data_IF_641072129461
#
_entry.id   IF_641072129461
#
_cell.length_a   1.000
_cell.length_b   1.000
_cell.length_c   1.000
_cell.angle_alpha   90.00
_cell.angle_beta   90.00
_cell.angle_gamma   90.00
#
_symmetry.space_group_name_H-M   'P 1'
#
loop_
_entity.id
_entity.type
_entity.pdbx_description
1 polymer ?
#
# COMPACT_ATOMS: atom_id res chain seq x y z
N UNK A 1 -20.94 -4.40 23.37
CA UNK A 1 -20.89 -5.16 21.97
C UNK A 1 -19.93 -5.32 21.36
N UNK A 2 -20.12 -6.32 21.27
CA UNK A 2 -19.06 -7.40 20.59
C UNK A 2 -18.11 -6.94 18.94
N UNK A 3 -16.74 -6.43 18.99
CA UNK A 3 -16.20 -6.54 17.62
C UNK A 3 -14.78 -7.47 17.14
N UNK A 4 -15.26 -7.44 16.22
CA UNK A 4 -14.00 -8.47 15.36
C UNK A 4 -12.36 -8.08 14.99
N UNK A 5 -11.75 -8.90 15.96
CA UNK A 5 -10.34 -8.38 16.34
C UNK A 5 -8.83 -9.35 16.45
N UNK A 6 -8.83 -9.29 14.87
CA UNK A 6 -7.57 -9.98 14.66
C UNK A 6 -6.25 -9.52 15.31
N UNK A 7 -5.58 -10.65 16.15
CA UNK A 7 -4.20 -10.23 16.67
C UNK A 7 -2.45 -11.11 16.28
N UNK A 8 -1.77 -10.08 16.35
CA UNK A 8 -0.60 -10.70 16.41
C UNK A 8 0.33 -10.13 17.63
N UNK A 9 1.29 -11.42 17.88
CA UNK A 9 2.49 -11.44 18.37
C UNK A 9 3.61 -10.17 18.31
N UNK A 10 3.44 -10.44 16.95
CA UNK A 10 4.68 -9.93 15.98
C UNK A 10 4.10 -9.10 14.61
N UNK A 11 4.50 -7.74 14.24
CA UNK A 11 4.42 -7.71 12.85
C UNK A 11 4.63 -9.06 11.89
N UNK A 12 5.54 -9.66 12.57
CA UNK A 12 6.28 -10.77 11.77
C UNK A 12 5.24 -12.12 11.17
N UNK A 13 4.08 -12.06 12.15
CA UNK A 13 3.32 -13.44 12.63
C UNK A 13 2.81 -13.52 11.09
N UNK A 14 2.97 -14.56 10.42
CA UNK A 14 2.27 -14.97 9.37
C UNK A 14 0.42 -15.58 9.54
N UNK A 15 -0.04 -15.64 10.80
CA UNK A 15 -0.94 -16.49 11.39
C UNK A 15 -1.47 -15.87 11.91
N UNK A 16 -2.41 -14.68 12.61
CA UNK A 16 -3.18 -13.52 13.02
C UNK A 16 -4.62 -14.59 13.75
N UNK A 17 -4.69 -14.41 15.01
CA UNK A 17 -5.80 -14.98 15.75
C UNK A 17 -7.27 -13.91 15.75
N UNK A 18 -8.03 -14.65 15.11
CA UNK A 18 -9.33 -13.64 15.52
C UNK A 18 -10.16 -14.30 16.80
N UNK A 19 -10.67 -12.91 17.22
CA UNK A 19 -11.53 -13.02 18.93
C UNK A 19 -12.44 -12.40 18.14
N UNK A 20 -13.77 -12.65 19.08
CA UNK A 20 -14.90 -11.84 19.25
C UNK A 20 -14.99 -11.12 20.67
N UNK A 21 -14.29 -9.69 20.77
CA UNK A 21 -14.08 -8.97 21.75
C UNK A 21 -15.32 -8.21 22.23
N UNK A 22 -15.39 -7.78 23.75
CA UNK A 22 -16.03 -6.56 23.87
C UNK A 22 -15.67 -5.14 23.51
N UNK A 23 -16.28 -4.50 22.93
CA UNK A 23 -15.62 -2.91 22.76
C UNK A 23 -15.14 -2.45 24.12
N UNK A 24 -15.50 -2.69 25.30
CA UNK A 24 -15.32 -2.35 26.57
C UNK A 24 -13.83 -2.56 27.05
N UNK A 25 -13.33 -3.97 26.31
CA UNK A 25 -12.45 -4.37 26.93
C UNK A 25 -11.37 -4.30 26.22
N UNK A 26 -12.24 -4.36 24.66
CA UNK A 26 -10.57 -3.53 23.51
C UNK A 26 -10.28 -2.50 23.99
N UNK A 27 -11.44 -1.17 24.35
CA UNK A 27 -11.16 0.03 25.44
C UNK A 27 -10.08 -0.05 26.20
N UNK A 28 -10.52 -0.50 27.34
CA UNK A 28 -9.59 -0.67 28.33
C UNK A 28 -7.94 -1.42 28.16
N UNK A 29 -8.25 -2.50 27.03
CA UNK A 29 -6.46 -2.87 26.88
C UNK A 29 -5.91 -1.88 26.15
N UNK A 30 -6.40 -0.57 24.93
CA UNK A 30 -6.02 0.74 24.52
C UNK A 30 -5.47 1.73 25.46
N UNK A 31 -6.14 1.55 26.74
CA UNK A 31 -6.15 2.67 27.52
C UNK A 31 -4.88 2.40 28.27
N UNK A 32 -3.94 1.21 28.44
CA UNK A 32 -2.81 0.90 29.10
C UNK A 32 -1.51 0.89 28.07
N UNK A 33 -0.44 1.60 28.46
CA UNK A 33 0.45 1.08 27.35
C UNK A 33 1.44 0.31 28.65
N UNK A 34 2.33 -0.51 27.23
CA UNK A 34 4.07 -1.29 27.57
C UNK A 34 4.70 -0.42 27.65
N UNK A 35 5.47 -0.19 28.79
CA UNK A 35 6.86 0.86 28.87
C UNK A 35 8.23 -0.25 28.48
N UNK A 36 8.98 0.04 27.29
CA UNK A 36 10.06 -0.88 27.26
C UNK A 36 10.99 0.04 28.21
N UNK A 37 12.34 -0.54 27.46
CA UNK A 37 13.87 -0.37 28.85
C UNK A 37 14.31 0.63 28.66
N UNK A 38 14.32 1.25 26.93
CA UNK A 38 15.02 2.75 26.36
C UNK A 38 14.35 3.68 26.89
N UNK A 39 15.47 4.66 26.91
CA UNK A 39 14.57 6.26 26.88
C UNK A 39 14.21 6.68 25.95
N UNK A 40 13.65 7.60 25.53
CA UNK A 40 12.89 8.18 24.25
C UNK A 40 14.63 8.92 23.19
N UNK A 41 15.48 9.61 24.14
CA UNK A 41 16.70 9.87 23.57
C UNK A 41 17.78 8.80 23.26
N UNK A 42 17.62 7.48 24.06
CA UNK A 42 18.09 6.16 23.24
C UNK A 42 17.77 5.69 22.14
N UNK A 43 16.22 5.86 22.03
CA UNK A 43 14.83 5.37 20.87
C UNK A 43 15.54 5.79 19.76
N UNK A 44 15.22 7.48 19.68
CA UNK A 44 15.52 8.46 18.41
C UNK A 44 16.65 8.26 18.05
N UNK A 45 18.11 7.37 18.98
CA UNK A 45 19.18 7.72 18.21
C UNK A 45 19.24 5.90 17.75
N UNK A 46 18.59 4.79 17.45
CA UNK A 46 18.58 3.84 17.24
C UNK A 46 18.39 3.57 15.63
N UNK A 47 18.89 2.62 15.05
CA UNK A 47 18.47 2.75 13.60
C UNK A 47 16.93 2.28 13.23
N UNK A 48 16.48 2.34 12.26
CA UNK A 48 15.17 2.63 12.31
C UNK A 48 14.47 0.85 12.37
N UNK A 49 14.99 -0.27 11.90
CA UNK A 49 15.04 -1.52 12.48
C UNK A 49 14.69 -1.78 13.89
N UNK A 50 15.94 -1.27 14.58
CA UNK A 50 15.63 -1.43 16.24
C UNK A 50 14.55 -0.75 16.44
N UNK A 51 14.36 0.35 15.93
CA UNK A 51 13.08 1.11 16.64
C UNK A 51 11.61 0.32 15.87
N UNK A 52 11.77 -0.28 15.00
CA UNK A 52 10.51 -1.02 14.79
C UNK A 52 10.56 -2.11 15.76
N UNK A 53 11.44 -2.85 16.02
CA UNK A 53 11.91 -4.03 16.79
C UNK A 53 11.18 -3.62 18.34
N UNK A 54 11.56 -2.87 18.85
CA UNK A 54 11.06 -2.20 20.14
C UNK A 54 9.45 -2.16 20.12
N UNK A 55 9.22 -1.28 19.54
CA UNK A 55 7.71 -1.12 19.55
C UNK A 55 7.16 -2.09 18.85
N UNK A 56 7.50 -3.20 18.58
CA UNK A 56 6.31 -4.50 18.21
C UNK A 56 6.26 -5.04 19.41
N UNK A 57 5.31 -4.82 20.15
CA UNK A 57 4.83 -5.28 21.38
C UNK A 57 3.34 -6.77 20.88
N UNK A 58 3.56 -6.36 19.55
CA UNK A 58 2.16 -7.08 19.33
C UNK A 58 1.06 -6.11 18.21
N UNK A 59 0.18 -6.51 17.86
CA UNK A 59 -0.55 -5.83 17.53
C UNK A 59 -1.98 -6.34 16.97
N UNK A 60 -2.98 -5.67 16.09
CA UNK A 60 -3.54 -6.24 15.44
C UNK A 60 -4.55 -5.39 14.69
N UNK A 61 -5.85 -6.05 14.06
CA UNK A 61 -6.09 -5.16 12.53
C UNK A 61 -7.71 -5.71 13.38
N UNK A 62 -8.60 -4.41 13.56
CA UNK A 62 -10.05 -4.02 13.98
C UNK A 62 -10.77 -4.90 12.25
N UNK A 63 -11.51 -5.83 12.66
CA UNK A 63 -11.66 -6.95 11.48
C UNK A 63 -11.50 -7.93 11.60
N UNK A 64 -11.91 -8.97 10.14
CA UNK A 64 -11.63 -10.66 10.10
C UNK A 64 -10.45 -10.94 8.93
N UNK A 65 -9.58 -11.81 9.07
CA UNK A 65 -8.60 -11.71 8.07
C UNK A 65 -8.82 -13.17 7.41
N UNK A 66 -9.09 -13.46 6.43
CA UNK A 66 -8.87 -15.29 5.49
C UNK A 66 -7.82 -15.60 5.84
N UNK A 67 -8.04 -17.03 6.63
CA UNK A 67 -7.25 -17.97 7.21
C UNK A 67 -6.27 -17.25 8.15
N UNK A 68 -6.74 -16.23 8.71
CA UNK A 68 -5.84 -15.61 9.64
C UNK A 68 -4.18 -14.90 9.17
N UNK A 69 -4.87 -14.09 7.70
CA UNK A 69 -3.27 -13.82 7.14
C UNK A 69 -3.57 -12.50 6.56
N UNK A 70 -2.44 -11.71 7.20
CA UNK A 70 -2.93 -10.06 7.12
C UNK A 70 -2.19 -9.62 6.04
N UNK A 71 -2.60 -9.77 4.70
CA UNK A 71 -2.50 -9.46 3.62
C UNK A 71 -3.65 -8.52 2.97
N UNK A 72 -3.24 -8.00 1.81
CA UNK A 72 -4.46 -7.31 1.21
C UNK A 72 -5.67 -7.84 0.71
N UNK A 73 -5.36 -8.96 0.11
CA UNK A 73 -6.71 -9.28 -0.17
C UNK A 73 -7.16 -10.89 0.59
N UNK A 74 -6.81 -10.64 1.77
CA UNK A 74 -6.98 -11.55 3.22
C UNK A 74 -7.65 -10.68 3.80
N UNK A 75 -7.95 -9.32 4.13
CA UNK A 75 -9.11 -8.75 4.49
C UNK A 75 -10.76 -9.13 4.37
N UNK A 76 -11.48 -9.38 4.94
CA UNK A 76 -12.52 -10.00 4.96
C UNK A 76 -13.80 -8.89 5.18
N UNK A 77 -13.06 -8.23 6.69
CA UNK A 77 -14.00 -7.06 6.70
C UNK A 77 -13.55 -5.77 7.98
N UNK A 78 -13.63 -4.81 8.11
CA UNK A 78 -13.51 -4.22 9.08
C UNK A 78 -15.11 -3.55 10.06
N UNK A 79 -13.82 -3.64 11.77
CA UNK A 79 -15.01 -3.35 12.35
C UNK A 79 -14.81 -2.24 13.33
N UNK A 80 -13.47 -1.38 12.64
CA UNK A 80 -13.44 -0.11 13.12
C UNK A 80 -13.26 0.56 12.02
N UNK A 81 -12.96 1.91 12.04
CA UNK A 81 -11.56 2.83 11.50
C UNK A 81 -10.53 2.69 12.66
N UNK A 82 -9.37 2.44 12.09
CA UNK A 82 -8.13 2.86 12.61
C UNK A 82 -7.12 3.39 12.06
N UNK A 83 -6.58 4.85 12.39
CA UNK A 83 -5.98 6.02 11.48
C UNK A 83 -4.77 6.46 12.49
N UNK A 84 -3.51 6.25 12.07
CA UNK A 84 -2.50 6.81 12.50
C UNK A 84 -2.52 8.65 12.13
N UNK A 85 -2.45 9.17 13.05
CA UNK A 85 -2.27 10.51 12.86
C UNK A 85 -0.95 11.30 13.45
N UNK A 86 0.01 10.92 12.15
CA UNK A 86 1.88 11.05 12.41
C UNK A 86 1.91 12.59 12.39
N UNK A 87 0.97 13.15 12.05
CA UNK A 87 0.90 14.96 12.11
C UNK A 87 0.17 15.78 12.99
N UNK A 88 -0.16 15.06 13.62
CA UNK A 88 -1.15 15.58 14.69
C UNK A 88 -1.40 16.73 15.14
N UNK A 89 -2.12 17.41 15.59
CA UNK A 89 -1.62 18.67 16.57
C UNK A 89 -1.56 18.69 18.23
N UNK A 90 -2.16 19.59 18.89
CA UNK A 90 -1.75 19.51 20.43
C UNK A 90 -2.79 19.29 20.79
N UNK A 91 -4.09 19.86 20.04
CA UNK A 91 -5.44 20.31 20.40
C UNK A 91 -6.26 19.63 20.09
N UNK A 92 -6.13 18.20 19.16
CA UNK A 92 -6.96 17.50 18.51
C UNK A 92 -7.90 16.73 19.03
N UNK A 93 -7.97 16.43 20.39
CA UNK A 93 -8.59 15.67 21.26
C UNK A 93 -10.03 16.24 20.74
N UNK A 94 -9.59 17.91 22.00
CA UNK A 94 -10.32 18.76 22.11
C UNK A 94 -11.37 19.35 20.30
N UNK A 95 -10.91 19.33 20.04
CA UNK A 95 -11.30 19.53 18.32
C UNK A 95 -12.20 18.47 18.29
N UNK A 96 -11.37 17.35 18.68
CA UNK A 96 -12.65 16.12 18.19
C UNK A 96 -14.19 15.65 18.57
N UNK A 97 -13.81 16.54 20.34
CA UNK A 97 -14.97 16.16 21.26
C UNK A 97 -16.13 16.81 20.32
N UNK A 98 -15.65 18.94 20.07
CA UNK A 98 -16.39 19.72 19.57
C UNK A 98 -16.96 19.52 18.74
N UNK A 99 -16.31 18.64 17.35
CA UNK A 99 -17.00 19.25 16.30
C UNK A 99 -17.23 17.56 15.84
N UNK A 100 -17.10 16.70 16.35
CA UNK A 100 -17.99 15.11 16.04
C UNK A 100 -19.01 14.79 16.95
N UNK A 101 -19.57 13.79 16.76
CA UNK A 101 -20.74 13.74 17.50
C UNK A 101 -20.65 11.75 17.81
N UNK A 102 -19.34 11.31 16.89
CA UNK A 102 -19.23 9.52 17.13
C UNK A 102 -18.24 9.23 18.06
N UNK A 103 -18.17 7.71 18.64
CA UNK A 103 -17.70 7.25 19.61
C UNK A 103 -16.12 7.55 19.33
N UNK A 104 -15.17 7.91 20.12
CA UNK A 104 -13.87 7.51 19.93
C UNK A 104 -12.70 7.49 20.52
N UNK A 105 -12.36 6.81 20.59
CA UNK A 105 -10.35 6.55 21.00
C UNK A 105 -9.47 7.23 20.92
N UNK A 106 -8.79 7.65 21.17
CA UNK A 106 -7.17 8.55 20.86
C UNK A 106 -5.79 7.80 21.86
N UNK A 107 -5.09 7.35 21.09
CA UNK A 107 -3.91 7.32 22.07
C UNK A 107 -2.44 7.59 21.33
N UNK A 108 -1.48 7.86 22.39
CA UNK A 108 -0.19 7.92 21.75
C UNK A 108 0.47 6.80 21.43
N UNK A 109 0.94 6.86 20.21
CA UNK A 109 2.32 5.94 19.28
C UNK A 109 3.60 6.27 20.17
N UNK A 110 4.36 4.74 20.16
CA UNK A 110 5.89 5.00 20.52
C UNK A 110 6.51 6.25 20.71
N UNK A 111 6.26 6.84 19.29
CA UNK A 111 7.22 7.84 18.79
C UNK A 111 6.76 9.42 19.36
N UNK A 112 5.86 9.48 20.35
CA UNK A 112 4.82 10.67 20.71
C UNK A 112 5.45 11.46 21.94
N UNK A 113 5.50 12.65 21.19
CA UNK A 113 6.07 13.69 22.21
C UNK A 113 5.54 14.80 22.43
N UNK A 114 4.75 15.48 23.34
CA UNK A 114 4.01 16.81 23.55
C UNK A 114 4.82 17.60 21.99
N UNK A 115 5.69 18.41 21.54
CA UNK A 115 5.86 18.69 20.67
C UNK A 115 5.65 18.47 19.59
N UNK A 116 5.94 17.29 19.42
CA UNK A 116 5.37 16.23 18.24
C UNK A 116 4.28 15.17 18.33
N UNK A 117 3.46 15.70 18.57
CA UNK A 117 1.98 14.47 18.91
C UNK A 117 2.33 13.32 17.69
N UNK A 118 2.18 12.22 18.31
CA UNK A 118 1.89 11.01 17.13
C UNK A 118 0.74 10.48 17.72
N UNK A 119 -0.45 10.25 17.14
CA UNK A 119 -1.32 9.87 18.01
C UNK A 119 -2.18 8.57 17.09
N UNK A 120 -2.74 7.71 17.55
CA UNK A 120 -4.00 7.01 16.85
C UNK A 120 -5.32 6.94 17.26
N UNK A 121 -6.43 7.02 15.84
CA UNK A 121 -7.64 7.20 16.16
C UNK A 121 -8.18 5.93 15.86
N UNK A 122 -9.14 5.88 17.10
CA UNK A 122 -9.89 4.52 16.87
C UNK A 122 -11.26 4.65 16.66
N UNK A 123 -12.58 4.75 15.87
CA UNK A 123 -13.20 4.80 15.22
C UNK A 123 -14.29 3.85 15.51
N UNK A 124 -14.95 2.81 16.26
CA UNK A 124 -16.06 2.01 16.37
C UNK A 124 -17.14 2.29 15.38
N UNK A 125 -17.24 1.47 14.42
CA UNK A 125 -18.76 1.45 13.54
C UNK A 125 -19.43 0.34 14.12
N UNK A 126 -20.88 0.61 13.37
CA UNK A 126 -22.25 0.38 13.75
C UNK A 126 -22.42 -1.31 13.34
N UNK A 127 -21.42 -1.59 12.27
CA UNK A 127 -20.94 -3.02 11.96
C UNK A 127 -19.75 -2.99 10.94
N UNK A 128 -19.76 -4.49 11.06
CA UNK A 128 -18.59 -4.56 9.93
C UNK A 128 -18.60 -4.08 8.91
N UNK A 129 -17.98 -3.75 7.78
CA UNK A 129 -18.09 -3.40 6.34
C UNK A 129 -17.00 -3.73 5.51
N UNK A 130 -16.99 -3.91 4.06
CA UNK A 130 -15.83 -4.72 3.42
C UNK A 130 -14.73 -3.40 3.31
N UNK A 131 -13.59 -3.88 2.47
CA UNK A 131 -12.72 -3.59 2.69
C UNK A 131 -12.43 -2.12 1.69
N UNK A 132 -13.25 -2.00 0.58
CA UNK A 132 -13.31 -1.02 -0.27
C UNK A 132 -14.02 0.39 0.29
N UNK A 133 -15.40 0.22 1.34
CA UNK A 133 -15.99 0.69 2.37
C UNK A 133 -15.28 1.04 3.08
N UNK A 134 -14.18 0.33 4.08
CA UNK A 134 -13.50 0.97 5.01
C UNK A 134 -12.37 1.87 4.11
N UNK A 135 -11.66 1.73 3.03
CA UNK A 135 -11.19 2.83 2.43
C UNK A 135 -11.98 4.50 2.07
N UNK A 136 -13.39 4.16 1.76
CA UNK A 136 -13.60 5.00 1.28
C UNK A 136 -14.10 5.65 2.45
N UNK A 137 -15.03 5.11 3.61
CA UNK A 137 -15.23 5.74 4.93
C UNK A 137 -14.10 6.27 5.59
N UNK A 138 -12.82 5.77 5.64
CA UNK A 138 -11.96 6.02 6.14
C UNK A 138 -11.36 7.65 5.62
N UNK A 139 -11.12 7.38 4.40
CA UNK A 139 -10.58 8.49 3.78
C UNK A 139 -11.82 10.01 4.06
N UNK A 140 -13.12 9.53 3.84
CA UNK A 140 -13.76 10.73 3.98
C UNK A 140 -14.18 11.04 5.15
N UNK A 141 -13.72 10.37 6.58
CA UNK A 141 -13.61 11.01 8.11
C UNK A 141 -11.92 11.93 8.02
N UNK A 142 -11.06 11.25 7.23
CA UNK A 142 -9.53 11.89 7.31
C UNK A 142 -9.92 13.19 6.74
N UNK A 143 -10.36 13.87 5.68
CA UNK A 143 -11.12 14.29 5.48
C UNK A 143 -11.58 15.55 6.13
N UNK A 144 -12.75 15.57 6.85
CA UNK A 144 -13.60 15.62 7.69
C UNK A 144 -12.83 16.44 8.76
N UNK A 145 -11.63 15.28 9.22
CA UNK A 145 -11.14 16.45 10.91
C UNK A 145 -9.73 16.85 9.94
N UNK A 146 -9.19 16.74 8.88
CA UNK A 146 -8.10 17.46 7.96
C UNK A 146 -7.00 16.17 7.51
N UNK A 147 -7.45 15.77 6.38
CA UNK A 147 -6.61 14.92 5.27
C UNK A 147 -5.12 14.61 5.90
N UNK A 148 -4.22 16.09 6.25
CA UNK A 148 -3.14 15.80 6.34
C UNK A 148 -2.20 15.76 7.45
N UNK A 149 -3.55 15.61 8.30
CA UNK A 149 -2.86 14.99 9.87
C UNK A 149 -2.48 13.80 9.97
N UNK A 150 -3.08 12.55 8.70
CA UNK A 150 -2.84 11.12 9.01
C UNK A 150 -1.41 10.66 8.14
N UNK A 151 -1.13 9.87 8.48
CA UNK A 151 -0.19 8.93 7.69
C UNK A 151 -1.22 8.36 6.06
N UNK A 152 -0.42 8.95 4.88
CA UNK A 152 -0.76 8.28 3.99
C UNK A 152 -1.60 6.63 3.61
N UNK A 153 -0.45 5.72 4.17
CA UNK A 153 -0.67 4.39 4.42
C UNK A 153 -1.72 4.12 4.92
N UNK A 154 -2.44 4.67 6.28
CA UNK A 154 -3.11 4.69 7.11
C UNK A 154 -4.56 4.07 6.44
N UNK A 155 -4.80 4.68 5.60
CA UNK A 155 -6.08 3.78 4.88
C UNK A 155 -6.49 2.51 4.34
N UNK A 156 -5.45 1.61 4.57
CA UNK A 156 -5.00 0.41 3.97
C UNK A 156 -5.79 -0.79 4.79
N UNK A 157 -6.86 -1.40 4.64
CA UNK A 157 -7.75 -2.53 5.39
C UNK A 157 -6.61 -3.28 6.38
N UNK A 158 -5.74 -3.62 5.96
CA UNK A 158 -4.97 -4.72 6.09
C UNK A 158 -3.61 -4.12 7.32
N UNK A 159 -3.38 -2.81 6.82
CA UNK A 159 -2.99 -2.02 8.47
C UNK A 159 -2.83 -2.50 9.55
N UNK A 160 -1.67 -2.56 10.09
CA UNK A 160 -1.12 -3.13 11.23
C UNK A 160 -0.94 -1.95 12.00
N UNK A 161 -1.98 -2.10 13.02
CA UNK A 161 -1.71 -1.02 14.53
C UNK A 161 -1.65 -1.75 15.81
N UNK A 162 -0.02 -1.65 16.00
CA UNK A 162 0.13 -1.47 17.31
C UNK A 162 0.08 -1.31 18.35
N UNK A 163 -0.28 -2.55 19.83
CA UNK A 163 -0.69 -2.26 20.62
C UNK A 163 -0.11 -0.84 21.61
N UNK A 164 -0.53 0.02 22.65
CA UNK A 164 0.36 1.31 23.11
C UNK A 164 1.53 0.16 23.83
N UNK A 165 2.67 0.91 23.15
CA UNK A 165 3.70 1.29 24.10
C UNK A 165 4.46 2.27 24.00
N UNK A 166 5.31 2.51 24.78
CA UNK A 166 6.10 3.82 25.12
C UNK A 166 7.36 3.64 25.76
N UNK A 167 8.58 4.26 25.66
CA UNK A 167 9.63 4.36 26.68
C UNK A 167 9.56 4.88 27.43
N UNK A 168 10.74 4.30 28.62
CA UNK A 168 10.53 3.92 29.59
C UNK A 168 10.34 5.49 30.40
N UNK A 169 10.61 6.22 30.21
CA UNK A 169 10.51 7.64 30.43
C UNK A 169 9.49 8.40 28.87
N UNK A 170 8.68 7.53 28.22
CA UNK A 170 7.95 8.38 27.50
C UNK A 170 6.65 8.99 28.33
N UNK A 171 5.80 9.54 27.12
CA UNK A 171 4.39 9.93 27.64
C UNK A 171 3.80 8.75 26.76
N UNK A 172 2.44 9.00 28.03
CA UNK A 172 1.37 8.31 26.92
C UNK A 172 0.16 9.03 27.20
N UNK A 173 -0.60 8.92 26.36
CA UNK A 173 -1.91 9.92 26.36
C UNK A 173 -3.01 8.80 26.09
N UNK A 174 -4.17 8.60 26.82
CA UNK A 174 -5.08 8.01 26.29
C UNK A 174 -6.49 8.85 26.66
N UNK A 175 -7.42 9.44 25.64
CA UNK A 175 -8.95 9.73 25.63
C UNK A 175 -9.57 9.10 24.63
N UNK A 176 -10.61 9.05 25.39
CA UNK A 176 -12.03 8.72 25.19
C UNK A 176 -13.24 9.65 24.69
N UNK A 177 -13.21 9.84 23.98
CA UNK A 177 -14.37 10.74 23.35
C UNK A 177 -15.55 9.86 23.26
N UNK A 178 -16.73 10.57 24.12
CA UNK A 178 -18.10 9.36 24.12
C UNK A 178 -18.63 10.28 22.95
N UNK A 179 -19.48 9.48 22.28
CA UNK A 179 -20.55 9.65 21.31
C UNK A 179 -20.92 8.10 20.53
N UNK A 180 -21.75 8.28 19.85
CA UNK A 180 -22.31 7.16 19.15
C UNK A 180 -21.66 6.46 18.14
N UNK A 181 -21.75 4.93 17.85
CA UNK A 181 -21.29 4.47 16.71
C UNK A 181 -21.27 4.79 15.37
N UNK A 182 -20.10 5.16 14.87
CA UNK A 182 -20.37 5.14 13.48
C UNK A 182 -20.77 4.60 12.90
N UNK A 183 -21.84 4.91 11.75
CA UNK A 183 -22.72 4.27 10.72
C UNK A 183 -22.08 4.91 9.66
N UNK A 184 -21.55 3.56 8.93
CA UNK A 184 -20.55 3.61 7.72
C UNK A 184 -21.94 4.44 6.23
N UNK A 185 -22.42 3.92 6.53
CA UNK A 185 -23.82 4.52 5.41
C UNK A 185 -23.98 5.90 5.50
N UNK A 186 -23.66 6.40 6.43
CA UNK A 186 -23.85 7.86 6.72
C UNK A 186 -22.45 8.87 5.79
N UNK A 187 -21.11 7.95 5.83
CA UNK A 187 -20.25 8.37 5.91
C UNK A 187 -20.41 8.01 4.31
N UNK A 188 -20.86 7.22 3.49
CA UNK A 188 -20.89 6.58 2.38
C UNK A 188 -21.49 7.59 1.52
N UNK A 189 -22.93 8.12 2.13
CA UNK A 189 -24.01 9.24 1.52
C UNK A 189 -23.63 10.74 1.56
N UNK A 190 -21.97 10.57 1.91
CA UNK A 190 -21.63 11.87 1.34
C UNK A 190 -20.85 12.18 0.08
N UNK A 191 -21.01 10.67 -0.74
CA UNK A 191 -20.16 10.88 -2.13
C UNK A 191 -21.15 10.51 -2.68
N UNK A 192 -21.12 11.19 -3.96
CA UNK A 192 -22.29 11.18 -5.31
C UNK A 192 -22.17 9.93 -5.51
N UNK A 193 -20.99 8.87 -5.81
CA UNK A 193 -20.64 7.47 -5.91
C UNK A 193 -19.49 7.05 -5.29
N UNK A 194 -20.03 6.28 -3.91
CA UNK A 194 -18.16 6.22 -3.22
C UNK A 194 -17.89 5.05 -3.38
N UNK A 195 -18.28 4.10 -4.90
CA UNK A 195 -17.86 2.73 -5.46
C UNK A 195 -16.35 3.57 -6.58
N UNK A 196 -16.52 4.76 -6.86
CA UNK A 196 -15.82 5.71 -8.06
C UNK A 196 -15.03 6.02 -7.23
N UNK A 197 -13.58 4.96 -7.45
CA UNK A 197 -12.42 5.47 -6.39
C UNK A 197 -11.62 6.65 -6.81
N UNK A 198 -11.85 7.44 -7.66
CA UNK A 198 -11.46 8.38 -7.79
C UNK A 198 -12.05 9.94 -7.26
N UNK A 199 -13.58 9.72 -7.15
CA UNK A 199 -13.68 10.63 -5.91
C UNK A 199 -13.30 10.32 -4.69
N UNK A 200 -12.50 9.53 -4.22
CA UNK A 200 -12.35 9.75 -2.93
C UNK A 200 -11.20 10.20 -2.41
N UNK A 201 -11.13 10.95 -0.93
CA UNK A 201 -10.20 12.27 -0.89
C UNK A 201 -8.72 11.61 -0.61
N UNK A 202 -7.84 12.26 -0.74
CA UNK A 202 -6.17 12.04 -1.25
C UNK A 202 -5.52 13.32 -0.46
N UNK A 203 -4.42 13.17 0.37
CA UNK A 203 -3.95 14.36 0.70
C UNK A 203 -2.74 14.47 -0.76
N UNK A 204 -2.49 16.16 -0.19
CA UNK A 204 -1.10 16.44 -1.37
C UNK A 204 -0.05 15.83 -1.09
N UNK A 205 0.17 15.65 0.11
CA UNK A 205 1.59 14.76 0.06
C UNK A 205 1.62 13.60 -0.72
N UNK A 206 0.32 12.65 -1.00
CA UNK A 206 0.42 11.29 -2.01
C UNK A 206 -0.12 11.57 -3.23
N UNK A 207 -0.24 12.81 -3.42
CA UNK A 207 -0.61 13.42 -5.04
C UNK A 207 0.73 14.09 -5.64
N UNK A 208 1.36 14.21 -4.66
CA UNK A 208 3.08 14.30 -4.85
C UNK A 208 4.07 13.71 -4.73
N UNK A 209 4.20 12.64 -4.11
CA UNK A 209 4.89 11.39 -3.87
C UNK A 209 4.13 10.13 -5.37
N UNK A 210 2.91 10.16 -5.75
CA UNK A 210 2.77 9.10 -6.86
C UNK A 210 3.36 10.31 -8.32
N UNK A 211 3.03 11.32 -8.34
CA UNK A 211 3.99 12.16 -9.47
C UNK A 211 5.18 12.12 -9.68
N UNK A 212 5.64 11.94 -8.45
CA UNK A 212 7.26 12.23 -7.95
C UNK A 212 7.93 10.59 -8.31
N UNK A 213 7.04 9.76 -7.98
CA UNK A 213 7.23 8.31 -8.77
C UNK A 213 7.13 7.89 -10.15
N UNK A 214 6.24 9.33 -10.64
CA UNK A 214 5.74 8.80 -12.16
C UNK A 214 7.24 9.17 -13.03
N UNK A 215 8.19 10.59 -11.90
CA UNK A 215 9.01 10.80 -12.84
C UNK A 215 10.44 10.25 -12.37
N UNK A 216 9.97 9.39 -11.89
CA UNK A 216 11.68 8.93 -11.21
C UNK A 216 11.92 7.70 -11.92
N UNK A 217 10.65 7.04 -12.30
CA UNK A 217 10.83 6.02 -12.91
C UNK A 217 11.23 5.80 -14.09
N UNK A 218 12.11 4.90 -14.13
CA UNK A 218 13.09 4.41 -15.91
C UNK A 218 12.25 4.18 -16.48
N UNK A 219 11.88 4.63 -17.78
CA UNK A 219 11.33 3.97 -18.64
C UNK A 219 11.13 2.86 -19.44
N UNK A 220 10.12 1.79 -18.82
CA UNK A 220 10.33 0.23 -19.20
C UNK A 220 10.60 0.04 -20.32
N UNK A 221 10.43 0.81 -21.31
CA UNK A 221 10.48 0.64 -22.90
C UNK A 221 11.89 0.85 -23.36
N UNK A 222 12.78 1.34 -22.20
CA UNK A 222 14.07 1.93 -23.32
C UNK A 222 15.04 0.52 -21.77
N UNK A 223 14.52 0.01 -21.03
CA UNK A 223 15.25 -1.09 -20.23
C UNK A 223 15.71 -2.56 -21.61
N UNK A 224 17.28 -2.71 -21.48
CA UNK A 224 17.62 -3.69 -22.15
C UNK A 224 16.92 -5.38 -21.43
N UNK A 225 17.15 -6.51 -22.25
CA UNK A 225 16.94 -7.38 -21.62
C UNK A 225 15.55 -7.51 -21.71
N UNK A 226 14.98 -8.79 -21.53
CA UNK A 226 14.08 -9.67 -21.14
C UNK A 226 12.63 -8.95 -20.44
N UNK A 227 12.84 -7.76 -19.54
CA UNK A 227 11.71 -7.02 -18.94
C UNK A 227 11.53 -6.00 -20.00
N UNK A 228 12.39 -5.11 -20.39
CA UNK A 228 12.26 -4.35 -21.47
C UNK A 228 11.80 -4.92 -22.61
N UNK A 229 12.06 -5.99 -23.47
CA UNK A 229 11.67 -6.69 -24.05
C UNK A 229 10.20 -7.12 -24.46
N UNK A 230 9.56 -7.47 -23.15
CA UNK A 230 8.32 -7.70 -22.56
C UNK A 230 7.20 -6.25 -22.54
N UNK A 231 8.26 -5.63 -22.13
CA UNK A 231 7.38 -4.41 -22.22
C UNK A 231 7.23 -3.67 -23.70
N UNK A 232 7.76 -3.62 -24.68
CA UNK A 232 7.93 -3.22 -25.52
C UNK A 232 7.23 -4.40 -26.74
N UNK A 233 6.90 -5.72 -26.37
CA UNK A 233 5.94 -6.14 -27.03
C UNK A 233 4.55 -6.47 -26.34
N UNK A 234 4.12 -5.85 -24.75
CA UNK A 234 2.69 -5.81 -24.13
C UNK A 234 3.01 -4.51 -24.19
N UNK A 235 1.86 -3.74 -24.43
CA UNK A 235 1.47 -2.77 -23.60
C UNK A 235 0.52 -3.23 -22.10
N UNK A 236 0.09 -1.99 -21.17
CA UNK A 236 -0.40 -2.33 -20.10
C UNK A 236 -1.98 -3.33 -20.29
N UNK A 237 -2.45 -2.82 -21.24
CA UNK A 237 -3.93 -3.27 -21.43
C UNK A 237 -3.47 -4.73 -22.69
N UNK A 238 -2.72 -4.93 -23.21
CA UNK A 238 -2.48 -6.08 -24.04
C UNK A 238 -2.17 -7.18 -22.88
N UNK A 239 -0.94 -6.70 -22.01
CA UNK A 239 -0.58 -7.78 -20.98
C UNK A 239 -1.67 -8.08 -19.91
N UNK A 240 -2.78 -7.11 -19.91
CA UNK A 240 -3.95 -7.47 -18.92
C UNK A 240 -4.33 -8.49 -19.73
N UNK A 241 -5.44 -8.23 -20.71
CA UNK A 241 -5.89 -9.05 -21.65
C UNK A 241 -5.84 -10.46 -22.08
N UNK A 242 -4.20 -10.67 -22.29
CA UNK A 242 -3.50 -11.73 -22.44
C UNK A 242 -3.14 -12.74 -21.98
N UNK A 243 -2.77 -12.41 -20.27
CA UNK A 243 -2.40 -13.23 -19.39
C UNK A 243 -3.08 -13.22 -18.41
N UNK A 244 -3.99 -11.99 -17.95
CA UNK A 244 -5.11 -11.68 -16.52
C UNK A 244 -6.01 -11.69 -16.79
N UNK A 245 -6.83 -11.64 -17.81
CA UNK A 245 -8.09 -11.35 -18.05
C UNK A 245 -9.32 -11.10 -16.82
N UNK A 246 -9.08 -12.46 -15.89
CA UNK A 246 -9.68 -12.42 -15.18
C UNK A 246 -9.40 -11.74 -13.54
N UNK A 247 -8.72 -10.91 -14.25
CA UNK A 247 -8.06 -9.97 -12.68
C UNK A 247 -8.60 -8.69 -12.51
N UNK A 248 -8.71 -7.65 -14.03
CA UNK A 248 -9.31 -6.32 -14.44
C UNK A 248 -9.99 -6.42 -15.30
N UNK A 249 -10.99 -5.77 -15.54
CA UNK A 249 -11.86 -5.62 -16.94
C UNK A 249 -11.88 -3.91 -17.08
N UNK A 250 -12.44 -3.49 -18.07
CA UNK A 250 -12.42 -1.91 -18.17
C UNK A 250 -13.08 -1.52 -18.09
N UNK A 251 -13.02 -0.26 -17.16
CA UNK A 251 -13.65 0.44 -15.96
C UNK A 251 -15.23 1.66 -17.10
N UNK A 252 -16.32 1.65 -16.85
CA UNK A 252 -16.85 2.54 -17.29
C UNK A 252 -16.25 4.45 -17.53
N UNK A 253 -15.12 4.50 -16.84
CA UNK A 253 -14.11 5.66 -16.98
C UNK A 253 -12.92 5.25 -18.12
N UNK A 254 -12.88 6.48 -19.09
CA UNK A 254 -11.98 6.13 -19.81
C UNK A 254 -10.19 6.03 -19.39
N UNK A 255 -9.59 5.09 -19.22
CA UNK A 255 -7.86 5.01 -19.37
C UNK A 255 -8.13 4.21 -17.69
N UNK A 256 -9.06 3.76 -16.90
CA UNK A 256 -9.35 3.28 -15.97
C UNK A 256 -9.79 1.80 -15.80
N UNK A 257 -9.30 1.10 -15.18
CA UNK A 257 -10.10 -0.39 -14.64
C UNK A 257 -10.50 -0.93 -13.49
N UNK A 258 -11.43 -1.56 -13.47
CA UNK A 258 -11.70 -2.06 -12.45
C UNK A 258 -10.98 -3.44 -12.24
N UNK A 259 -10.47 -3.31 -10.47
CA UNK A 259 -10.45 -4.83 -9.98
C UNK A 259 -11.51 -5.94 -9.91
N UNK A 260 -12.02 -6.93 -10.54
CA UNK A 260 -12.53 -7.56 -10.58
C UNK A 260 -13.22 -8.08 -9.31
N UNK A 261 -12.35 -8.60 -8.48
CA UNK A 261 -13.03 -8.52 -6.82
C UNK A 261 -13.00 -7.97 -6.44
N UNK A 262 -12.93 -6.40 -6.11
CA UNK A 262 -13.45 -5.38 -5.36
C UNK A 262 -14.89 -5.36 -5.31
N UNK A 263 -15.50 -4.28 -4.96
CA UNK A 263 -16.67 -3.47 -4.89
C UNK A 263 -16.84 -1.88 -5.13
N UNK A 264 -15.48 -1.77 -5.49
CA UNK A 264 -15.49 -0.75 -6.05
C UNK A 264 -15.06 -0.45 -7.38
N UNK A 265 -15.06 0.89 -8.19
CA UNK A 265 -14.79 0.56 -9.79
C UNK A 265 -14.12 2.02 -10.48
N UNK A 266 -13.37 1.44 -11.41
CA UNK A 266 -12.19 3.14 -11.77
C UNK A 266 -10.92 3.14 -10.60
N UNK A 267 -10.85 2.01 -10.17
CA UNK A 267 -9.33 1.82 -9.34
C UNK A 267 -7.74 1.95 -9.32
N UNK A 268 -7.87 1.08 -11.14
CA UNK A 268 -6.51 0.82 -11.85
C UNK A 268 -6.72 1.89 -12.38
N UNK A 269 -5.50 2.77 -12.72
CA UNK A 269 -5.13 3.98 -13.27
C UNK A 269 -4.11 4.03 -14.41
N UNK A 270 -4.31 4.04 -15.76
CA UNK A 270 -3.24 3.64 -16.72
C UNK A 270 -2.68 4.97 -17.49
N UNK A 271 -1.39 5.31 -17.14
CA UNK A 271 -0.86 5.97 -17.17
C UNK A 271 0.02 5.84 -19.15
N UNK A 272 -0.47 6.61 -19.88
CA UNK A 272 0.68 6.03 -21.38
C UNK A 272 0.20 5.05 -21.78
N UNK A 273 -0.25 4.26 -21.83
CA UNK A 273 -0.27 2.51 -21.44
C UNK A 273 1.30 2.24 -21.15
N UNK A 274 1.96 2.60 -20.13
CA UNK A 274 3.37 2.24 -20.00
C UNK A 274 3.35 1.66 -18.99
N UNK A 275 2.28 2.24 -17.83
CA UNK A 275 2.30 2.50 -16.50
C UNK A 275 1.02 2.32 -15.79
N UNK A 276 1.07 1.28 -14.94
CA UNK A 276 -0.74 1.44 -14.16
C UNK A 276 -0.51 1.67 -12.67
N UNK A 277 -1.42 2.19 -12.04
CA UNK A 277 -1.32 1.89 -10.52
C UNK A 277 -2.84 1.51 -9.96
N UNK A 278 -2.78 1.02 -8.92
CA UNK A 278 -3.82 0.37 -8.24
C UNK A 278 -4.51 1.02 -7.09
N UNK A 279 -5.52 1.02 -6.81
CA UNK A 279 -6.11 1.97 -5.79
C UNK A 279 -7.35 1.38 -4.76
N UNK A 280 -7.21 -0.03 -5.69
CA UNK A 280 -8.26 -1.23 -4.89
C UNK A 280 -7.88 -1.39 -3.63
N UNK A 281 -8.51 -1.70 -2.86
CA UNK A 281 -7.99 -2.25 -1.44
C UNK A 281 -7.53 -3.64 -1.02
N UNK A 282 -8.60 -4.32 -1.71
CA UNK A 282 -7.64 -5.71 -1.87
C UNK A 282 -7.11 -6.51 -3.35
N UNK A 283 -6.84 -4.99 -4.13
CA UNK A 283 -5.41 -5.78 -4.54
C UNK A 283 -4.36 -6.37 -4.42
N UNK A 284 -3.77 -7.13 -4.35
CA UNK A 284 -1.96 -7.28 -4.20
C UNK A 284 -1.26 -5.86 -4.83
N UNK A 285 -1.87 -5.68 -5.53
CA UNK A 285 -0.72 -4.55 -6.73
C UNK A 285 -1.72 -2.92 -5.87
N UNK A 286 -2.35 -2.72 -5.13
CA UNK A 286 -2.66 -1.63 -4.11
C UNK A 286 -1.52 -0.97 -3.89
N UNK A 287 -1.29 0.42 -4.36
CA UNK A 287 -0.63 1.22 -3.90
C UNK A 287 1.36 0.99 -4.27
N UNK A 288 1.51 0.28 -5.57
CA UNK A 288 2.44 0.27 -6.54
C UNK A 288 1.84 0.73 -7.67
N UNK A 289 2.84 1.35 -8.19
CA UNK A 289 3.24 1.59 -9.55
C UNK A 289 4.05 0.74 -10.14
N UNK A 290 3.57 -0.06 -11.38
CA UNK A 290 3.77 -0.92 -12.03
C UNK A 290 3.71 -0.98 -13.39
N UNK A 291 4.84 -1.50 -14.29
CA UNK A 291 4.68 -1.81 -15.96
C UNK A 291 4.11 -3.29 -16.11
N UNK A 292 3.71 -3.66 -17.39
CA UNK A 292 3.33 -4.69 -17.99
C UNK A 292 3.61 -6.14 -17.25
N UNK A 293 5.34 -5.98 -17.11
CA UNK A 293 5.94 -7.04 -16.46
C UNK A 293 5.52 -7.59 -15.00
N UNK A 294 5.54 -6.42 -14.71
CA UNK A 294 4.67 -6.19 -13.20
C UNK A 294 3.75 -6.38 -12.98
N UNK A 295 3.01 -5.89 -13.70
CA UNK A 295 1.28 -5.92 -13.48
C UNK A 295 0.97 -7.53 -13.15
N UNK A 296 1.42 -8.29 -14.45
CA UNK A 296 1.11 -10.08 -15.43
C UNK A 296 1.95 -10.78 -13.77
N UNK A 297 3.29 -10.11 -13.44
CA UNK A 297 4.31 -10.63 -12.70
C UNK A 297 3.32 -10.99 -10.92
N UNK A 298 2.91 -10.37 -10.72
CA UNK A 298 2.12 -9.80 -9.35
C UNK A 298 0.61 -10.37 -9.14
N UNK A 299 0.15 -10.81 -9.83
CA UNK A 299 -0.79 -11.03 -10.26
C UNK A 299 -0.64 -12.74 -10.49
N UNK A 300 0.00 -13.42 -11.65
CA UNK A 300 0.13 -14.38 -11.50
C UNK A 300 1.54 -15.33 -10.94
N UNK A 301 2.36 -14.57 -10.49
CA UNK A 301 3.38 -14.96 -9.67
C UNK A 301 3.48 -14.78 -8.30
N UNK A 302 2.41 -13.76 -7.75
CA UNK A 302 2.67 -12.97 -6.54
C UNK A 302 2.77 -14.23 -5.56
N UNK A 303 1.98 -15.36 -5.52
CA UNK A 303 2.09 -15.97 -4.69
C UNK A 303 3.40 -16.82 -4.11
N UNK A 304 4.20 -17.28 -5.11
CA UNK A 304 5.77 -17.51 -4.66
C UNK A 304 6.25 -16.88 -3.57
N UNK A 305 6.21 -15.42 -3.63
CA UNK A 305 6.64 -14.56 -2.37
C UNK A 305 6.32 -14.76 -1.49
N UNK A 306 5.03 -15.68 -0.99
CA UNK A 306 4.74 -15.65 0.46
C UNK A 306 5.47 -16.53 1.17
N UNK A 307 6.51 -17.05 0.55
CA UNK A 307 7.63 -17.74 1.62
C UNK A 307 8.72 -16.85 2.03
N UNK A 308 8.54 -15.93 1.92
CA UNK A 308 10.10 -14.70 1.73
C UNK A 308 9.49 -13.85 3.10
N UNK A 309 10.39 -14.01 3.95
CA UNK A 309 10.60 -13.62 5.28
C UNK A 309 11.29 -12.54 5.91
N UNK A 310 12.33 -11.53 4.61
CA UNK A 310 13.28 -11.12 4.80
C UNK A 310 12.66 -9.94 3.95
N UNK A 311 12.71 -8.28 4.09
CA UNK A 311 12.80 -7.54 2.97
C UNK A 311 13.83 -7.61 1.81
N UNK A 312 13.63 -8.47 1.07
CA UNK A 312 14.63 -8.15 -0.20
C UNK A 312 13.77 -7.43 -1.82
N UNK A 313 15.28 -7.11 -2.39
CA UNK A 313 15.03 -6.41 -3.60
C UNK A 313 13.99 -7.31 -4.13
N UNK A 314 12.87 -6.35 -4.71
CA UNK A 314 12.28 -6.75 -6.18
C UNK A 314 12.19 -7.73 -7.10
N UNK A 315 14.07 -7.81 -7.34
CA UNK A 315 14.70 -8.45 -8.60
C UNK A 315 15.05 -10.11 -8.09
N UNK A 316 15.20 -9.87 -6.46
CA UNK A 316 15.77 -11.36 -6.15
C UNK A 316 14.58 -12.17 -5.50
N UNK A 317 13.22 -11.60 -5.63
CA UNK A 317 11.72 -12.09 -5.30
C UNK A 317 11.60 -13.68 -6.40
N UNK A 318 11.13 -14.74 -5.67
CA UNK A 318 11.01 -15.90 -6.20
C UNK A 318 9.74 -15.68 -7.83
N UNK A 319 8.86 -14.77 -7.32
CA UNK A 319 7.89 -14.47 -8.53
C UNK A 319 8.50 -13.73 -9.90
N UNK A 320 10.16 -12.96 -9.45
CA UNK A 320 10.45 -12.09 -10.36
C UNK A 320 10.84 -13.30 -11.78
N UNK A 321 11.87 -14.34 -10.91
CA UNK A 321 12.38 -15.07 -11.52
C UNK A 321 11.78 -15.85 -12.56
N UNK A 322 10.25 -16.41 -11.58
CA UNK A 322 8.79 -16.89 -12.78
C UNK A 322 8.52 -16.39 -13.76
N UNK A 323 8.52 -14.76 -13.50
CA UNK A 323 8.04 -13.80 -14.62
C UNK A 323 9.23 -14.04 -15.76
N UNK A 324 10.32 -13.66 -15.31
CA UNK A 324 11.43 -13.68 -15.77
C UNK A 324 11.29 -15.10 -17.17
N UNK A 325 11.09 -16.35 -16.88
CA UNK A 325 11.56 -17.81 -17.36
C UNK A 325 10.15 -17.23 -18.02
N UNK A 326 8.97 -17.34 -17.52
CA UNK A 326 7.54 -16.91 -18.14
C UNK A 326 8.08 -16.12 -20.10
N UNK A 327 8.22 -14.85 -19.59
CA UNK A 327 8.68 -13.83 -20.23
C UNK A 327 9.91 -14.31 -21.74
N UNK A 328 10.76 -15.25 -20.94
CA UNK A 328 11.50 -15.72 -22.01
C UNK A 328 11.11 -17.20 -23.03
N UNK A 329 9.93 -17.09 -22.63
CA UNK A 329 9.23 -18.57 -23.15
C UNK A 329 8.12 -18.17 -23.84
N UNK A 330 7.50 -16.74 -24.23
CA UNK A 330 6.85 -16.69 -25.16
C UNK A 330 7.93 -15.98 -26.45
N UNK A 331 6.79 -16.60 -27.24
CA UNK A 331 7.58 -15.93 -28.83
C UNK A 331 7.29 -14.96 -28.76
N UNK A 332 6.51 -14.08 -28.80
CA UNK A 332 5.99 -12.71 -29.22
C UNK A 332 7.44 -11.66 -28.96
N UNK A 333 7.84 -12.01 -27.36
CA UNK A 333 8.82 -11.12 -26.79
C UNK A 333 10.13 -11.80 -27.10
N UNK A 334 10.52 -13.42 -27.45
CA UNK A 334 11.70 -13.47 -27.81
C UNK A 334 11.79 -13.08 -29.87
N UNK A 335 10.83 -12.85 -30.27
CA UNK A 335 10.46 -11.90 -31.55
C UNK A 335 11.59 -10.63 -31.68
N UNK A 336 11.10 -9.84 -30.48
CA UNK A 336 11.15 -8.96 -29.96
C UNK A 336 13.30 -8.92 -29.35
N UNK A 337 13.40 -9.45 -29.05
CA UNK A 337 14.84 -10.14 -28.10
C UNK A 337 15.56 -10.01 -29.28
N UNK A 338 15.33 -11.10 -29.93
CA UNK A 338 15.94 -11.04 -31.03
C UNK A 338 16.23 -10.27 -32.31
N UNK A 339 15.41 -9.36 -32.97
CA UNK A 339 15.41 -8.10 -33.85
C UNK A 339 16.16 -6.90 -32.62
N UNK A 340 15.89 -6.72 -31.47
CA UNK A 340 16.92 -5.98 -31.08
C UNK A 340 18.43 -6.19 -31.06
N UNK A 341 18.48 -7.44 -30.47
CA UNK A 341 19.52 -7.68 -30.50
C UNK A 341 20.48 -7.76 -32.53
N UNK A 342 19.95 -7.50 -33.15
CA UNK A 342 20.04 -8.16 -34.53
C UNK A 342 20.54 -6.42 -35.29
N UNK A 343 19.47 -5.52 -34.27
CA UNK A 343 20.07 -4.11 -34.67
C UNK A 343 21.08 -3.41 -33.96
N UNK A 344 21.01 -4.12 -33.06
CA UNK A 344 22.44 -4.12 -32.09
C UNK A 344 23.83 -4.32 -32.73
N UNK A 345 24.07 -5.21 -33.31
CA UNK A 345 24.73 -5.70 -33.93
C UNK A 345 25.04 -5.30 -35.23
N UNK A 346 24.09 -4.55 -35.87
CA UNK A 346 24.57 -3.92 -37.12
C UNK A 346 25.08 -2.56 -36.53
N UNK A 347 24.26 -2.30 -36.03
CA UNK A 347 25.18 -0.64 -35.56
C UNK A 347 26.47 -0.49 -35.23
N UNK A 348 26.74 -1.87 -33.94
CA UNK A 348 28.11 -1.76 -33.78
C UNK A 348 29.29 -1.99 -34.81
N UNK A 349 28.75 -2.99 -35.49
CA UNK A 349 29.69 -3.05 -36.81
C UNK A 349 29.35 -1.42 -37.84
N UNK A 350 28.43 -1.32 -38.05
CA UNK A 350 28.41 -0.19 -38.75
C UNK A 350 29.52 1.07 -38.51
N UNK A 351 29.49 1.07 -36.74
CA UNK A 351 30.15 2.03 -35.83
C UNK A 351 31.91 1.66 -36.03
N UNK A 352 32.26 0.35 -36.40
CA UNK A 352 33.27 -0.04 -36.38
C UNK A 352 33.92 -0.24 -37.97
N UNK A 353 33.06 -0.16 -38.74
CA UNK A 353 33.65 0.13 -40.03
C UNK A 353 33.75 1.44 -40.39
N UNK A 354 33.08 2.24 -39.70
CA UNK A 354 33.66 3.87 -39.70
C UNK A 354 34.81 4.13 -39.36
N UNK A 355 34.79 3.73 -38.13
CA UNK A 355 36.21 4.28 -37.06
C UNK A 355 37.31 3.67 -38.21
N UNK A 356 37.51 2.80 -38.86
CA UNK A 356 38.54 1.95 -39.72
C UNK A 356 38.74 2.62 -41.01
N UNK A 357 37.61 3.13 -41.65
CA UNK A 357 37.26 4.30 -42.17
C UNK A 357 38.23 5.37 -42.44
N UNK A 358 37.95 5.91 -40.91
CA UNK A 358 38.31 7.24 -40.17
C UNK A 358 39.96 7.22 -39.94
N UNK A 359 40.67 6.11 -39.52
CA UNK A 359 41.82 5.61 -39.40
C UNK A 359 42.79 5.27 -40.61
N UNK A 360 41.98 5.19 -42.01
CA UNK A 360 42.66 4.86 -43.23
C UNK A 360 42.84 6.31 -43.78
N UNK A 361 41.79 6.94 -44.02
CA UNK A 361 41.83 8.50 -44.36
C UNK A 361 42.55 8.99 -43.50
N UNK A 362 43.30 8.83 -42.31
CA UNK A 362 44.06 9.58 -41.42
C UNK A 362 45.64 9.12 -41.18
N UNK A 363 45.96 7.84 -42.21
CA UNK A 363 47.25 7.58 -42.70
C UNK A 363 47.19 7.88 -43.86
N UNK A 364 46.52 8.10 -44.49
CA UNK A 364 47.27 9.32 -45.99
C UNK A 364 47.45 8.01 -46.67
N UNK A 365 46.96 7.20 -47.16
CA UNK A 365 47.11 6.00 -48.15
C UNK A 365 45.73 6.41 -48.80
#
# INVERSE_FOLDING_TARGET
MKIAVSTGNSRMDKKWNLTEMELEDFRERISKTQRTAETMEQYRKMKKSQQDDIKDVGGFVLGRLKGGRRKKDCVISRSALTLDMDYAVADIGDQLELFFSFQCYLYSTHKHTPEKPRLRLIIPLSHEISPDEYMAVSRKVAEEIGMELFDDTTYEPSRLMYWPSTSSDGEFIFQEIKGELLKPEDVLALYTDWKDVSSWPVSIRQRIIVQKSLKKQENPLEKRGIIGAFNRTFTIQQAIDTFIPDVYQPSEMAGRYDYIPADSSAGVVIYDDVFAYSHHATDPACGKLMNAFDVVRIHKFGNLDEKVTEEIETTKLPSFKAMQDFASENEAVRQTLSKEREESARLDFAEEDWKMQLEYNRQGI
#
